data_IF_243478586052
#
_entry.id   IF_243478586052
#
_cell.length_a   1.000
_cell.length_b   1.000
_cell.length_c   1.000
_cell.angle_alpha   90.00
_cell.angle_beta   90.00
_cell.angle_gamma   90.00
#
_symmetry.space_group_name_H-M   'P 1'
#
loop_
_entity.id
_entity.type
_entity.pdbx_description
1 polymer ?
#
# COMPACT_ATOMS: atom_id res chain seq x y z
N UNK A 1 58.45 3.97 -68.92
CA UNK A 1 57.01 3.81 -68.57
C UNK A 1 56.02 3.76 -67.10
N UNK A 2 55.67 4.53 -67.19
CA UNK A 2 55.51 5.35 -65.58
C UNK A 2 53.42 4.99 -65.16
N UNK A 3 53.69 3.91 -64.05
CA UNK A 3 51.94 3.49 -64.24
C UNK A 3 51.56 4.82 -62.66
N UNK A 4 50.70 5.43 -63.26
CA UNK A 4 49.97 6.70 -62.46
C UNK A 4 49.30 5.67 -61.62
N UNK A 5 48.89 5.76 -60.41
CA UNK A 5 48.06 4.90 -60.31
C UNK A 5 46.88 6.10 -59.16
N UNK A 6 45.80 6.09 -59.25
CA UNK A 6 44.58 7.00 -59.02
C UNK A 6 43.97 6.60 -57.66
N UNK A 7 44.52 7.21 -56.59
CA UNK A 7 43.97 7.24 -54.65
C UNK A 7 42.75 8.00 -54.97
N UNK A 8 41.28 7.36 -55.32
CA UNK A 8 40.33 8.22 -54.82
C UNK A 8 39.88 7.89 -53.76
N UNK A 9 40.05 8.45 -52.78
CA UNK A 9 39.43 8.38 -51.46
C UNK A 9 38.30 8.48 -51.59
N UNK A 10 37.43 8.19 -51.37
CA UNK A 10 36.10 8.07 -51.24
C UNK A 10 35.87 8.85 -49.86
N UNK A 11 35.15 10.18 -49.39
CA UNK A 11 35.00 10.66 -48.32
C UNK A 11 33.79 10.73 -47.80
N UNK A 12 32.68 10.17 -48.37
CA UNK A 12 31.60 10.38 -48.19
C UNK A 12 30.28 8.95 -47.05
N UNK A 13 31.71 8.62 -46.24
CA UNK A 13 31.05 7.59 -45.49
C UNK A 13 30.83 7.78 -44.00
N UNK A 14 31.87 9.37 -43.41
CA UNK A 14 31.36 9.48 -41.66
C UNK A 14 29.75 10.40 -41.53
N UNK A 15 28.99 10.65 -42.15
CA UNK A 15 28.01 11.38 -42.01
C UNK A 15 26.60 9.71 -41.70
N UNK A 16 27.06 8.92 -42.11
CA UNK A 16 26.15 7.67 -41.94
C UNK A 16 25.92 7.13 -40.35
N UNK A 17 27.53 7.29 -39.97
CA UNK A 17 28.15 6.31 -38.91
C UNK A 17 27.44 7.29 -37.89
N UNK A 18 27.41 8.50 -37.86
CA UNK A 18 27.14 9.42 -36.42
C UNK A 18 25.48 9.41 -36.87
N UNK A 19 25.05 9.34 -37.85
CA UNK A 19 23.45 8.85 -37.45
C UNK A 19 22.97 8.03 -37.18
N UNK A 20 23.75 6.83 -37.10
CA UNK A 20 23.50 5.43 -36.72
C UNK A 20 23.49 5.57 -35.20
N UNK A 21 24.82 5.79 -34.83
CA UNK A 21 25.52 6.27 -33.30
C UNK A 21 23.84 7.13 -32.36
N UNK A 22 23.68 7.57 -33.37
CA UNK A 22 22.52 9.04 -32.52
C UNK A 22 21.53 8.23 -32.50
N UNK A 23 20.90 7.43 -33.94
CA UNK A 23 19.80 6.98 -33.20
C UNK A 23 19.81 5.24 -32.18
N UNK A 24 20.77 5.10 -32.23
CA UNK A 24 21.36 3.97 -31.47
C UNK A 24 21.19 4.60 -29.90
N UNK A 25 21.18 5.42 -29.61
CA UNK A 25 21.42 6.11 -28.16
C UNK A 25 20.77 6.74 -28.36
N UNK A 26 19.04 7.29 -28.62
CA UNK A 26 18.11 7.62 -28.56
C UNK A 26 17.01 6.68 -28.14
N UNK A 27 17.02 5.28 -29.09
CA UNK A 27 16.56 3.99 -28.89
C UNK A 27 16.87 3.52 -27.59
N UNK A 28 17.99 3.62 -26.73
CA UNK A 28 18.46 3.19 -25.51
C UNK A 28 17.44 3.97 -24.86
N UNK A 29 17.59 5.56 -24.86
CA UNK A 29 16.67 6.36 -23.64
C UNK A 29 14.81 5.80 -23.48
N UNK A 30 14.37 5.72 -24.78
CA UNK A 30 13.05 5.52 -24.94
C UNK A 30 12.73 3.77 -24.42
N UNK A 31 13.57 3.50 -24.49
CA UNK A 31 13.34 1.95 -23.84
C UNK A 31 13.44 1.69 -22.33
N UNK A 32 13.51 3.21 -21.68
CA UNK A 32 13.99 3.11 -20.29
C UNK A 32 12.86 3.12 -19.69
N UNK A 33 11.47 3.29 -19.91
CA UNK A 33 10.29 3.94 -19.51
C UNK A 33 9.37 2.74 -19.34
N UNK A 34 10.07 1.50 -19.61
CA UNK A 34 9.07 0.73 -19.48
C UNK A 34 9.08 -0.43 -17.98
N UNK A 35 9.77 0.25 -16.66
CA UNK A 35 9.59 -0.61 -15.76
C UNK A 35 9.03 0.49 -14.42
N UNK A 36 8.46 1.26 -15.02
CA UNK A 36 7.30 1.75 -13.53
C UNK A 36 7.31 0.94 -12.61
N UNK A 37 8.37 0.95 -11.66
CA UNK A 37 8.51 0.35 -10.15
C UNK A 37 6.93 0.22 -9.86
N UNK A 38 6.10 -0.59 -9.40
CA UNK A 38 4.83 0.04 -9.33
C UNK A 38 5.03 0.20 -7.73
N UNK A 39 4.54 1.74 -8.14
CA UNK A 39 4.31 2.71 -6.84
C UNK A 39 3.15 2.09 -6.05
N UNK A 40 3.41 1.78 -4.83
CA UNK A 40 1.70 2.08 -4.02
C UNK A 40 0.72 3.08 -4.44
N UNK A 41 -0.44 2.68 -4.71
CA UNK A 41 -1.26 3.85 -5.47
C UNK A 41 -1.88 4.32 -4.20
N UNK A 42 -2.56 5.77 -3.95
CA UNK A 42 -2.34 6.63 -2.98
C UNK A 42 -3.54 6.00 -1.93
N UNK A 43 -4.12 5.60 -2.37
CA UNK A 43 -5.74 4.21 -1.89
C UNK A 43 -5.15 3.65 -0.72
N UNK A 44 -4.36 2.52 -1.55
CA UNK A 44 -3.65 1.48 -0.59
C UNK A 44 -2.70 2.28 0.47
N UNK A 45 -2.09 3.65 0.47
CA UNK A 45 -1.36 4.26 1.74
C UNK A 45 -2.41 4.84 2.48
N UNK A 46 -3.67 5.09 2.02
CA UNK A 46 -4.75 5.84 3.16
C UNK A 46 -4.99 4.79 3.58
N UNK A 47 -5.44 3.41 3.28
CA UNK A 47 -6.11 2.46 3.84
C UNK A 47 -5.36 2.00 5.33
N UNK A 48 -4.24 2.02 4.68
CA UNK A 48 -2.94 1.73 5.75
C UNK A 48 -2.97 2.57 6.92
N UNK A 49 -2.83 3.97 6.15
CA UNK A 49 -2.77 4.94 7.37
C UNK A 49 -3.95 4.91 8.63
N UNK A 50 -5.41 4.71 7.29
CA UNK A 50 -6.57 4.73 8.50
C UNK A 50 -6.45 3.45 9.43
N UNK A 51 -5.99 2.29 9.29
CA UNK A 51 -6.29 0.92 9.91
C UNK A 51 -5.12 0.98 11.22
N UNK A 52 -3.98 1.65 10.78
CA UNK A 52 -3.15 2.22 11.66
C UNK A 52 -3.85 3.24 13.01
N UNK A 53 -4.26 4.34 12.56
CA UNK A 53 -5.41 5.10 13.42
C UNK A 53 -6.12 4.25 14.01
N UNK A 54 -6.74 3.69 13.38
CA UNK A 54 -8.13 2.51 14.11
C UNK A 54 -7.54 2.19 14.52
N UNK A 55 -6.23 1.00 14.66
CA UNK A 55 -5.65 0.46 15.80
C UNK A 55 -4.93 1.47 16.82
N UNK A 56 -4.62 2.54 16.52
CA UNK A 56 -4.44 2.84 18.03
C UNK A 56 -5.48 4.17 18.68
N UNK A 57 -6.38 4.21 18.26
CA UNK A 57 -7.60 4.48 18.76
C UNK A 57 -8.21 3.53 19.61
N UNK A 58 -8.08 1.82 19.29
CA UNK A 58 -8.48 1.06 19.99
C UNK A 58 -7.87 0.86 21.10
N UNK A 59 -6.78 0.95 21.18
CA UNK A 59 -5.49 0.56 22.07
C UNK A 59 -5.46 2.25 23.19
N UNK A 60 -5.76 3.03 22.34
CA UNK A 60 -6.16 4.52 23.68
C UNK A 60 -7.31 4.16 24.83
N UNK A 61 -8.34 3.68 23.83
CA UNK A 61 -9.71 3.48 24.38
C UNK A 61 -9.38 2.26 25.24
N UNK A 62 -8.62 1.41 25.33
CA UNK A 62 -8.53 0.11 26.44
C UNK A 62 -7.99 0.79 27.34
N UNK A 63 -7.01 1.37 27.23
CA UNK A 63 -6.06 1.77 28.19
C UNK A 63 -6.54 2.54 29.07
N UNK A 64 -7.43 3.66 28.65
CA UNK A 64 -8.13 4.43 29.61
C UNK A 64 -9.63 4.08 30.48
N UNK A 65 -10.01 2.99 29.88
CA UNK A 65 -10.95 2.21 30.44
C UNK A 65 -10.44 1.50 31.49
N UNK A 66 -9.09 1.18 31.93
CA UNK A 66 -8.57 0.72 32.41
C UNK A 66 -8.06 1.76 33.25
N UNK A 67 -7.98 2.74 33.58
CA UNK A 67 -8.08 4.23 34.20
C UNK A 67 -8.69 4.50 35.34
N UNK A 68 -10.08 4.48 34.86
CA UNK A 68 -11.30 4.75 35.10
C UNK A 68 -12.36 3.98 35.86
N UNK A 69 -11.64 2.73 36.46
CA UNK A 69 -12.20 1.93 37.25
C UNK A 69 -11.70 1.29 38.28
N UNK A 70 -10.16 1.89 38.63
CA UNK A 70 -9.27 1.79 40.12
C UNK A 70 -9.36 2.72 41.51
N UNK A 71 -10.74 4.03 41.22
CA UNK A 71 -10.38 5.00 41.88
C UNK A 71 -11.22 4.91 42.84
N UNK A 72 -12.54 4.72 43.07
CA UNK A 72 -13.35 4.88 43.95
C UNK A 72 -14.23 3.86 44.36
N UNK A 73 -13.59 2.59 44.84
CA UNK A 73 -14.45 1.39 46.04
C UNK A 73 -13.99 1.73 47.21
N UNK A 74 -13.95 2.99 47.92
CA UNK A 74 -13.95 2.67 48.97
C UNK A 74 -15.34 2.54 49.66
N UNK A 75 -15.53 1.53 50.64
CA UNK A 75 -16.73 1.03 50.96
C UNK A 75 -17.08 2.02 52.11
N UNK A 76 -18.14 3.14 51.43
CA UNK A 76 -18.96 4.26 52.37
C UNK A 76 -19.93 3.58 52.74
N UNK A 77 -20.11 2.98 53.90
CA UNK A 77 -21.31 2.05 54.82
C UNK A 77 -22.01 3.29 54.94
N UNK A 78 -22.83 4.63 54.10
CA UNK A 78 -23.45 5.74 54.68
C UNK A 78 -25.07 4.76 54.16
N UNK A 79 -25.71 4.61 55.23
CA UNK A 79 -27.19 4.30 54.75
C UNK A 79 -28.17 5.12 54.97
N UNK A 80 -28.79 5.81 53.72
CA UNK A 80 -30.16 6.44 53.35
C UNK A 80 -29.48 8.25 52.72
N UNK A 81 -29.41 7.98 51.53
CA UNK A 81 -29.36 8.65 50.10
C UNK A 81 -30.06 8.03 48.84
N UNK A 82 -31.51 8.78 48.57
CA UNK A 82 -32.53 8.32 47.50
C UNK A 82 -31.80 7.94 46.14
N UNK A 83 -31.74 6.88 45.00
CA UNK A 83 -31.67 7.11 44.10
C UNK A 83 -31.39 8.08 42.48
N UNK A 84 -30.48 9.11 43.30
CA UNK A 84 -30.20 10.25 42.07
C UNK A 84 -29.58 9.48 41.06
N UNK A 85 -30.13 9.13 39.76
CA UNK A 85 -29.93 9.52 38.53
C UNK A 85 -28.05 9.19 38.11
N UNK A 86 -27.78 7.74 38.09
CA UNK A 86 -26.33 7.24 37.33
C UNK A 86 -26.28 8.35 36.30
N UNK A 87 -25.03 9.14 36.50
CA UNK A 87 -24.34 9.78 35.13
C UNK A 87 -24.05 8.76 34.06
N UNK A 88 -25.09 8.51 33.18
CA UNK A 88 -24.66 7.98 31.96
C UNK A 88 -23.32 8.46 31.02
N UNK A 89 -22.33 7.28 32.03
CA UNK A 89 -20.93 7.85 30.94
C UNK A 89 -21.44 7.15 29.87
N UNK A 90 -21.79 7.53 28.52
CA UNK A 90 -21.98 7.87 27.36
C UNK A 90 -20.73 7.78 26.65
N UNK A 91 -20.24 6.81 26.00
CA UNK A 91 -18.91 6.20 25.96
C UNK A 91 -18.47 7.15 24.75
N UNK A 92 -17.35 8.32 25.61
CA UNK A 92 -16.97 9.02 24.24
C UNK A 92 -16.18 7.99 23.28
N UNK A 93 -17.36 8.34 21.94
CA UNK A 93 -16.64 7.92 21.11
C UNK A 93 -16.15 9.11 20.02
N UNK A 94 -14.86 8.92 19.96
CA UNK A 94 -13.94 10.21 19.77
C UNK A 94 -14.40 10.08 18.02
N UNK A 95 -14.68 11.29 17.39
CA UNK A 95 -14.97 11.73 16.08
C UNK A 95 -13.83 12.21 15.31
N UNK A 96 -13.03 11.39 14.65
CA UNK A 96 -11.73 11.13 14.01
C UNK A 96 -12.31 11.50 13.02
N UNK A 97 -11.38 12.84 12.30
CA UNK A 97 -11.80 12.88 11.05
C UNK A 97 -10.47 12.91 10.02
N UNK A 98 -10.43 12.49 8.96
CA UNK A 98 -8.97 12.46 8.20
C UNK A 98 -9.30 13.96 7.39
N UNK A 99 -8.10 14.74 7.20
CA UNK A 99 -9.18 16.11 6.75
C UNK A 99 -7.88 15.95 5.31
N UNK A 100 -7.18 15.83 5.51
CA UNK A 100 -5.67 15.66 4.35
C UNK A 100 -4.67 14.68 4.72
N UNK A 101 -4.35 13.86 3.82
CA UNK A 101 -3.05 13.15 3.32
C UNK A 101 -1.84 13.61 2.50
N UNK A 102 -0.73 13.63 2.74
CA UNK A 102 0.32 14.40 2.12
C UNK A 102 1.37 13.41 2.00
N UNK A 103 1.46 12.92 1.01
CA UNK A 103 2.97 11.86 0.81
C UNK A 103 3.92 12.67 -0.07
N UNK A 104 4.82 12.70 1.09
CA UNK A 104 6.25 13.61 0.84
C UNK A 104 7.04 12.04 -0.28
N UNK A 105 7.12 10.62 0.25
CA UNK A 105 8.10 10.10 -0.27
C UNK A 105 7.64 8.60 -0.88
N UNK A 106 8.01 8.19 -1.94
CA UNK A 106 7.87 6.48 -1.57
C UNK A 106 9.08 6.17 -2.31
N UNK A 107 9.37 5.18 -1.86
CA UNK A 107 10.76 4.65 -1.47
C UNK A 107 11.08 3.24 -1.61
N UNK A 108 11.31 2.44 -2.94
CA UNK A 108 11.37 0.96 -2.49
C UNK A 108 12.89 0.74 -1.77
N UNK A 109 12.52 -0.10 -0.71
CA UNK A 109 13.44 -0.22 0.12
C UNK A 109 13.83 -1.55 -0.35
N UNK A 110 15.82 -1.92 -0.58
CA UNK A 110 15.99 -2.91 -0.88
C UNK A 110 17.15 -3.73 0.31
N UNK A 111 16.75 -3.48 1.30
CA UNK A 111 17.55 -3.62 2.63
C UNK A 111 17.54 -5.41 2.62
N UNK A 112 18.77 -5.98 3.41
CA UNK A 112 18.75 -7.37 3.44
C UNK A 112 17.68 -7.44 4.98
N UNK A 113 17.37 -6.99 5.47
CA UNK A 113 16.23 -7.62 7.17
C UNK A 113 15.03 -7.65 6.35
N UNK A 114 14.69 -7.17 5.21
CA UNK A 114 13.31 -7.31 4.47
C UNK A 114 13.60 -9.06 3.55
N UNK A 115 14.91 -8.50 2.96
CA UNK A 115 14.77 -9.95 2.17
C UNK A 115 14.98 -11.34 2.50
N UNK A 116 14.57 -10.85 4.16
CA UNK A 116 14.45 -12.22 5.09
C UNK A 116 12.89 -13.29 3.79
N UNK A 117 13.03 -14.52 4.43
CA UNK A 117 11.89 -15.44 3.54
C UNK A 117 10.50 -15.18 3.75
N UNK A 118 10.56 -14.44 4.81
CA UNK A 118 9.06 -13.17 5.67
C UNK A 118 8.58 -12.43 3.79
N UNK A 119 9.52 -12.08 3.45
CA UNK A 119 8.76 -10.39 2.13
C UNK A 119 9.32 -11.29 1.09
N UNK A 120 8.66 -12.33 0.19
CA UNK A 120 8.93 -12.20 -1.20
C UNK A 120 9.29 -11.63 -2.60
N UNK A 121 8.59 -10.20 -1.74
CA UNK A 121 8.16 -9.20 -2.72
C UNK A 121 8.88 -7.66 -2.04
N UNK A 122 8.77 -6.88 -3.11
CA UNK A 122 9.48 -5.34 -3.32
C UNK A 122 8.06 -4.99 -2.24
N UNK A 123 9.10 -4.39 -1.09
CA UNK A 123 8.30 -3.54 -0.02
C UNK A 123 9.00 -1.83 -0.27
N UNK A 124 7.73 -0.95 0.04
CA UNK A 124 7.84 0.67 -0.47
C UNK A 124 8.23 0.96 1.16
N UNK A 125 8.82 1.84 1.39
CA UNK A 125 8.54 2.82 2.66
C UNK A 125 8.01 4.04 2.03
N UNK A 126 6.45 4.32 2.19
CA UNK A 126 5.93 5.66 2.22
C UNK A 126 5.83 6.74 3.59
N UNK A 127 6.87 7.74 3.11
CA UNK A 127 6.30 8.63 4.23
C UNK A 127 5.94 10.18 3.89
N UNK A 128 5.04 10.70 5.09
CA UNK A 128 4.12 11.55 4.41
C UNK A 128 3.73 12.48 5.94
N UNK A 129 2.54 13.43 5.47
CA UNK A 129 2.48 14.07 6.78
C UNK A 129 0.52 13.86 6.47
N UNK A 130 0.33 13.45 8.01
CA UNK A 130 -1.44 13.11 8.06
C UNK A 130 -1.98 14.14 8.97
N UNK A 131 -3.09 15.36 8.55
CA UNK A 131 -3.86 16.42 9.08
C UNK A 131 -4.97 15.87 9.40
N UNK A 132 -5.28 15.66 10.79
CA UNK A 132 -6.50 15.21 11.47
C UNK A 132 -7.12 16.22 12.62
N UNK A 133 -8.48 16.52 12.06
CA UNK A 133 -9.45 16.91 13.18
C UNK A 133 -10.26 16.15 14.03
N UNK A 134 -9.67 16.24 15.13
CA UNK A 134 -10.28 15.84 16.45
C UNK A 134 -11.52 16.96 17.00
N UNK A 135 -12.86 16.77 16.95
CA UNK A 135 -13.79 17.08 17.44
C UNK A 135 -14.46 16.82 18.74
N UNK A 136 -14.05 17.57 20.44
CA UNK A 136 -15.50 17.35 20.82
C UNK A 136 -16.26 18.20 21.26
N UNK A 137 -16.68 18.35 22.24
CA UNK A 137 -17.85 19.11 22.95
C UNK A 137 -17.62 20.29 23.25
N UNK A 138 -17.38 21.63 22.12
CA UNK A 138 -17.41 22.80 22.70
C UNK A 138 -15.66 22.95 22.03
N UNK A 139 -15.19 22.04 21.08
CA UNK A 139 -13.57 22.37 21.36
C UNK A 139 -13.24 21.42 19.87
N UNK A 140 -12.80 22.28 18.76
CA UNK A 140 -12.03 21.17 17.46
C UNK A 140 -10.42 21.71 17.73
N UNK A 141 -9.38 20.30 17.66
CA UNK A 141 -7.94 20.32 17.75
C UNK A 141 -7.75 19.76 16.41
N UNK A 142 -7.08 20.52 15.85
CA UNK A 142 -5.99 20.42 14.80
C UNK A 142 -4.69 19.63 15.07
N UNK A 143 -4.70 18.42 13.86
CA UNK A 143 -2.75 17.56 14.17
C UNK A 143 -2.71 17.55 13.46
N UNK A 144 -1.59 17.73 12.80
CA UNK A 144 -0.33 17.50 12.00
C UNK A 144 0.47 16.49 12.61
N UNK A 145 0.57 15.35 12.03
CA UNK A 145 1.61 14.27 12.57
C UNK A 145 2.10 13.71 11.07
N UNK A 146 3.76 13.41 11.53
CA UNK A 146 4.07 12.65 10.27
C UNK A 146 3.62 11.16 10.63
N UNK A 147 4.02 10.93 9.31
CA UNK A 147 4.11 8.74 9.03
C UNK A 147 4.70 8.40 8.35
N UNK A 148 5.05 7.14 8.77
CA UNK A 148 5.56 6.53 8.17
C UNK A 148 5.17 5.07 7.82
N UNK A 149 5.00 4.25 6.81
CA UNK A 149 4.05 2.96 6.37
C UNK A 149 5.21 2.08 5.59
N UNK A 150 5.11 0.98 5.74
CA UNK A 150 5.56 -0.16 4.87
C UNK A 150 4.85 -0.80 4.39
N UNK A 151 4.90 -1.04 3.10
CA UNK A 151 3.73 -1.76 2.30
C UNK A 151 4.39 -2.40 0.90
N UNK A 152 4.31 -3.95 1.42
CA UNK A 152 4.73 -5.04 0.49
C UNK A 152 3.41 -5.41 -0.53
N UNK A 153 3.72 -5.46 -2.17
CA UNK A 153 2.96 -5.95 -2.89
C UNK A 153 2.71 -7.48 -2.68
N UNK A 154 1.68 -8.25 -2.97
CA UNK A 154 1.51 -9.61 -2.81
C UNK A 154 1.81 -9.98 -4.36
N UNK A 155 3.26 -11.25 -4.12
CA UNK A 155 3.60 -11.78 -5.56
C UNK A 155 2.13 -12.41 -6.32
N UNK A 156 1.90 -11.70 -7.84
CA UNK A 156 0.53 -12.55 -8.28
C UNK A 156 0.87 -14.07 -8.03
N UNK A 157 -0.21 -14.34 -7.53
CA UNK A 157 -0.59 -15.83 -7.17
C UNK A 157 -0.20 -16.34 -8.96
N UNK A 158 1.02 -17.31 -8.82
CA UNK A 158 1.20 -18.14 -9.98
C UNK A 158 -0.01 -18.78 -10.36
N UNK A 159 -0.44 -18.35 -11.45
CA UNK A 159 -1.55 -19.38 -12.23
C UNK A 159 -0.91 -20.80 -12.42
N UNK A 160 -2.22 -21.26 -11.03
CA UNK A 160 -1.77 -22.83 -11.10
C UNK A 160 -2.37 -23.51 -12.12
N UNK A 161 -1.67 -23.74 -13.05
CA UNK A 161 -2.41 -24.77 -14.86
C UNK A 161 -2.95 -25.76 -14.38
N UNK A 162 -3.46 -25.51 -13.07
CA UNK A 162 -4.56 -26.77 -12.94
C UNK A 162 -5.81 -26.69 -12.36
N UNK A 163 -6.35 -25.82 -12.16
CA UNK A 163 -7.70 -25.28 -12.17
C UNK A 163 -8.65 -25.34 -13.39
N UNK A 164 -8.41 -26.08 -14.10
CA UNK A 164 -9.90 -26.37 -15.24
C UNK A 164 -10.68 -27.13 -14.39
N UNK A 165 -11.79 -26.23 -14.22
CA UNK A 165 -12.73 -26.96 -13.38
C UNK A 165 -13.20 -28.46 -14.63
N UNK A 166 -13.05 -29.49 -14.04
CA UNK A 166 -13.54 -30.79 -14.71
C UNK A 166 -15.60 -30.83 -14.76
N UNK A 167 -15.81 -29.73 -15.46
CA UNK A 167 -17.14 -29.82 -15.41
C UNK A 167 -17.70 -31.09 -16.43
N UNK A 168 -17.69 -32.14 -15.26
CA UNK A 168 -18.18 -33.36 -16.33
C UNK A 168 -19.64 -33.10 -16.50
N UNK A 169 -19.33 -32.75 -18.27
CA UNK A 169 -20.60 -32.85 -18.72
C UNK A 169 -21.84 -34.01 -18.52
N UNK A 170 -23.16 -33.42 -17.79
CA UNK A 170 -23.97 -34.12 -17.67
C UNK A 170 -24.81 -33.91 -19.11
N UNK A 171 -25.00 -34.96 -19.85
CA UNK A 171 -26.34 -35.10 -20.65
C UNK A 171 -27.17 -33.82 -20.85
N UNK A 172 -26.77 -33.36 -22.23
CA UNK A 172 -27.53 -32.17 -22.82
C UNK A 172 -28.95 -32.20 -23.05
N UNK A 173 -29.93 -31.68 -22.20
CA UNK A 173 -31.39 -31.19 -22.99
C UNK A 173 -30.62 -29.69 -23.56
N UNK A 174 -31.82 -29.10 -25.12
CA UNK A 174 -30.91 -28.33 -25.68
C UNK A 174 -31.92 -26.80 -25.02
N UNK A 175 -30.86 -26.00 -24.46
CA UNK A 175 -31.04 -24.71 -24.07
C UNK A 175 -30.10 -23.93 -25.17
N UNK A 176 -30.33 -22.87 -25.61
CA UNK A 176 -29.91 -21.83 -26.08
C UNK A 176 -28.73 -20.97 -25.67
N UNK A 177 -27.57 -21.04 -26.27
CA UNK A 177 -26.13 -20.30 -25.89
C UNK A 177 -26.57 -18.73 -25.67
N UNK A 178 -25.97 -18.54 -24.48
CA UNK A 178 -25.48 -16.78 -24.72
C UNK A 178 -23.80 -17.31 -24.17
N UNK A 179 -23.74 -16.29 -25.69
CA UNK A 179 -21.52 -16.33 -25.21
C UNK A 179 -21.56 -15.56 -24.22
N UNK A 180 -21.14 -15.92 -23.29
CA UNK A 180 -20.14 -16.05 -21.62
C UNK A 180 -18.84 -15.56 -22.12
N UNK A 181 -18.50 -14.69 -22.84
CA UNK A 181 -17.52 -13.84 -22.87
C UNK A 181 -16.80 -13.45 -21.26
N UNK A 182 -15.66 -14.88 -20.89
CA UNK A 182 -15.29 -14.87 -19.71
C UNK A 182 -14.28 -13.64 -20.07
N UNK A 183 -14.69 -12.39 -19.30
CA UNK A 183 -13.65 -11.14 -19.23
C UNK A 183 -13.08 -11.79 -17.78
N UNK A 184 -11.45 -12.08 -18.56
CA UNK A 184 -10.61 -12.20 -17.25
C UNK A 184 -10.35 -11.09 -16.16
N UNK A 185 -11.03 -11.00 -14.99
CA UNK A 185 -11.21 -9.49 -13.98
C UNK A 185 -9.19 -9.53 -14.05
N UNK A 186 -8.78 -7.81 -14.29
CA UNK A 186 -7.21 -7.67 -13.75
C UNK A 186 -7.01 -7.80 -12.20
N UNK A 187 -5.70 -9.03 -12.62
CA UNK A 187 -5.38 -9.56 -11.04
C UNK A 187 -5.09 -8.00 -10.00
N UNK A 188 -6.41 -7.77 -9.34
CA UNK A 188 -6.04 -6.95 -8.71
C UNK A 188 -5.20 -6.95 -7.60
N UNK A 189 -3.58 -5.83 -7.62
CA UNK A 189 -2.88 -6.04 -6.59
C UNK A 189 -3.09 -5.46 -5.38
N UNK A 190 -2.92 -6.34 -4.38
CA UNK A 190 -3.24 -6.31 -3.05
C UNK A 190 -1.77 -5.98 -2.03
N UNK A 191 -1.95 -4.77 -1.95
CA UNK A 191 -1.05 -3.82 -1.07
C UNK A 191 -1.12 -4.70 0.44
N UNK A 192 -0.44 -5.06 1.46
CA UNK A 192 -0.58 -4.79 2.77
C UNK A 192 0.68 -4.15 3.38
N UNK A 193 -0.20 -3.96 4.51
CA UNK A 193 0.77 -3.38 5.68
C UNK A 193 1.88 -3.98 6.55
N UNK A 194 2.92 -3.54 6.49
CA UNK A 194 4.13 -4.35 6.94
C UNK A 194 4.63 -3.82 8.55
N UNK A 195 4.54 -4.54 9.47
CA UNK A 195 4.96 -3.63 10.82
C UNK A 195 6.25 -4.09 11.25
N UNK A 196 7.39 -3.06 10.82
CA UNK A 196 8.75 -3.30 11.10
C UNK A 196 9.07 -3.98 12.37
N UNK A 197 8.26 -3.30 13.42
CA UNK A 197 8.71 -3.34 14.97
C UNK A 197 8.02 -5.01 15.58
N UNK A 198 7.18 -6.00 14.86
CA UNK A 198 6.70 -7.39 14.82
C UNK A 198 7.97 -8.05 15.15
N UNK A 199 7.85 -8.23 16.62
CA UNK A 199 9.28 -8.95 16.91
C UNK A 199 8.60 -10.45 16.31
N UNK A 200 10.03 -11.12 15.78
CA UNK A 200 10.53 -12.49 14.72
C UNK A 200 10.10 -13.26 16.02
N UNK A 201 8.77 -14.15 15.81
CA UNK A 201 8.54 -15.06 17.00
C UNK A 201 9.32 -16.26 16.60
N UNK A 202 10.42 -17.27 17.16
CA UNK A 202 11.15 -18.19 16.59
C UNK A 202 10.14 -18.95 16.36
N UNK A 203 10.50 -19.80 15.13
CA UNK A 203 9.41 -20.60 14.49
C UNK A 203 10.39 -22.33 15.49
#
# INVERSE_FOLDING_TARGET
MLKRSSIVRSVARPVGLILVLFAALLSTVLTGCGTLAQQPPTEAVRLAVIQQLTRNQQTIAQALRTTGTAADIAPDTTPGTAPGTASGTTPLKPNFKLDRLSIDSRKKISEKRFQQERYPTDIYKVQGTLETTLTAPGRKIHQSSPFEVYLGTNPPAKPTANSTPKIKNRKSGPVSDPASESASEPAIETWYLIDPDEPTQPQ
#
